data_IF_844515231788
#
_entry.id   IF_844515231788
#
_cell.length_a   1.000
_cell.length_b   1.000
_cell.length_c   1.000
_cell.angle_alpha   90.00
_cell.angle_beta   90.00
_cell.angle_gamma   90.00
#
_symmetry.space_group_name_H-M   'P 1'
#
loop_
_entity.id
_entity.type
_entity.pdbx_description
1 polymer ?
#
# COMPACT_ATOMS: atom_id res chain seq x y z
N UNK A 1 13.53 28.73 27.48
CA UNK A 1 13.42 27.28 27.03
C UNK A 1 11.58 26.76 26.91
N UNK A 2 10.69 27.94 26.65
CA UNK A 2 9.36 28.12 26.64
C UNK A 2 9.02 28.06 24.81
N UNK A 3 9.80 28.33 23.76
CA UNK A 3 10.02 28.60 22.49
C UNK A 3 10.34 26.94 21.76
N UNK A 4 11.39 26.22 22.43
CA UNK A 4 11.69 25.02 22.29
C UNK A 4 10.24 23.63 22.10
N UNK A 5 9.80 24.22 23.67
CA UNK A 5 8.67 23.11 24.20
C UNK A 5 7.44 23.43 23.07
N UNK A 6 6.82 24.98 23.06
CA UNK A 6 6.49 24.98 22.09
C UNK A 6 6.23 24.48 20.30
N UNK A 7 7.69 24.50 19.89
CA UNK A 7 7.88 23.99 18.70
C UNK A 7 7.91 22.30 18.49
N UNK A 8 8.40 21.80 19.70
CA UNK A 8 8.15 20.68 19.62
C UNK A 8 6.76 20.42 19.66
N UNK A 9 6.12 20.23 20.62
CA UNK A 9 4.17 20.45 21.01
C UNK A 9 3.44 20.50 19.60
N UNK A 10 4.08 21.40 18.82
CA UNK A 10 3.71 21.56 17.06
C UNK A 10 3.86 20.53 16.36
N UNK A 11 5.20 19.71 16.42
CA UNK A 11 5.85 18.91 15.54
C UNK A 11 5.14 18.10 16.28
N UNK A 12 4.34 17.00 17.61
CA UNK A 12 4.32 16.58 18.27
C UNK A 12 3.04 15.87 17.22
N UNK A 13 1.33 16.77 17.08
CA UNK A 13 0.73 16.23 16.03
C UNK A 13 1.23 15.57 14.79
N UNK A 14 2.03 16.46 14.17
CA UNK A 14 2.38 15.72 12.82
C UNK A 14 3.58 14.49 13.09
N UNK A 15 3.52 14.23 14.17
CA UNK A 15 4.21 13.10 14.18
C UNK A 15 3.13 11.81 15.05
N UNK A 16 2.56 12.55 15.49
CA UNK A 16 1.63 11.36 16.27
C UNK A 16 0.23 11.52 15.04
N UNK A 17 0.01 12.03 13.95
CA UNK A 17 -0.61 11.86 12.71
C UNK A 17 -0.36 10.71 11.41
N UNK A 18 0.11 9.72 12.50
CA UNK A 18 0.34 8.04 12.21
C UNK A 18 -0.98 7.31 11.34
N UNK A 19 -1.96 7.96 10.39
CA UNK A 19 -2.86 7.47 9.97
C UNK A 19 -2.76 7.42 8.53
N UNK A 20 -1.24 7.44 8.33
CA UNK A 20 -0.70 7.37 6.51
C UNK A 20 -0.42 5.97 6.20
N UNK A 21 -1.62 5.58 5.24
CA UNK A 21 -0.93 4.34 4.93
C UNK A 21 0.73 4.09 3.94
N UNK A 22 0.82 2.67 3.96
CA UNK A 22 2.16 2.99 2.88
C UNK A 22 1.97 3.16 1.30
N UNK A 23 2.53 4.38 0.95
CA UNK A 23 2.38 5.08 -0.13
C UNK A 23 2.52 4.01 -1.41
N UNK A 24 3.64 3.20 -1.47
CA UNK A 24 4.08 2.39 -1.65
C UNK A 24 3.54 0.44 -2.00
N UNK A 25 2.46 0.47 -1.41
CA UNK A 25 1.82 -0.43 -0.81
C UNK A 25 0.61 -0.46 -1.70
N UNK A 26 0.23 1.06 -1.19
CA UNK A 26 -1.24 1.38 -2.25
C UNK A 26 -0.95 1.59 -3.31
N UNK A 27 0.19 1.72 -4.65
CA UNK A 27 1.05 2.01 -5.65
C UNK A 27 1.09 0.55 -5.76
N UNK A 28 1.21 -0.40 -4.91
CA UNK A 28 1.03 -1.99 -5.71
C UNK A 28 0.05 -2.24 -5.74
N UNK A 29 -1.21 -1.84 -5.08
CA UNK A 29 -2.50 -2.45 -4.73
C UNK A 29 -2.91 -2.04 -5.84
N UNK A 30 -2.74 -0.74 -6.22
CA UNK A 30 -3.41 0.14 -7.57
C UNK A 30 -2.99 -0.70 -8.95
N UNK A 31 -1.78 -0.83 -9.10
CA UNK A 31 -1.24 -1.26 -10.42
C UNK A 31 -1.65 -2.78 -10.20
N UNK A 32 -1.50 -3.72 -9.36
CA UNK A 32 -2.50 -5.02 -9.37
C UNK A 32 -3.28 -4.99 -10.12
N UNK A 33 -4.18 -4.25 -9.35
CA UNK A 33 -5.98 -4.20 -10.16
C UNK A 33 -6.19 -3.73 -11.26
N UNK A 34 -5.57 -2.95 -11.65
CA UNK A 34 -5.59 -1.83 -13.12
C UNK A 34 -4.94 -2.96 -14.40
N UNK A 35 -6.10 -3.36 -15.18
CA UNK A 35 -5.58 -4.09 -16.38
C UNK A 35 -5.66 -3.14 -17.21
N UNK A 36 -4.92 -1.76 -17.62
CA UNK A 36 -4.34 -1.18 -18.40
C UNK A 36 -2.75 -0.73 -17.84
N UNK A 37 -1.99 -1.23 -16.77
CA UNK A 37 -0.68 -1.72 -16.25
C UNK A 37 -0.54 -2.94 -16.53
N UNK A 38 0.75 -2.78 -17.50
CA UNK A 38 1.20 -4.57 -18.39
C UNK A 38 2.02 -5.00 -17.38
N UNK A 39 2.18 -6.25 -17.96
CA UNK A 39 2.76 -7.18 -16.89
C UNK A 39 4.18 -7.08 -16.80
N UNK A 40 4.62 -6.43 -17.56
CA UNK A 40 6.16 -5.99 -17.67
C UNK A 40 6.58 -4.90 -16.60
N UNK A 41 5.68 -3.80 -16.73
CA UNK A 41 5.73 -3.02 -16.09
C UNK A 41 5.33 -3.19 -14.28
N UNK A 42 4.38 -4.14 -14.03
CA UNK A 42 4.12 -4.71 -12.92
C UNK A 42 4.65 -5.31 -12.50
N UNK A 43 6.06 -5.79 -12.72
CA UNK A 43 7.19 -7.03 -12.74
C UNK A 43 7.96 -5.89 -12.10
N UNK A 44 8.61 -5.11 -12.70
CA UNK A 44 8.96 -3.83 -12.48
C UNK A 44 9.29 -2.92 -11.28
N UNK A 45 7.78 -2.85 -11.07
CA UNK A 45 7.09 -2.33 -9.88
C UNK A 45 8.23 -3.34 -8.44
N UNK A 46 7.26 -4.51 -8.53
CA UNK A 46 7.58 -5.01 -7.40
C UNK A 46 8.29 -6.34 -6.91
N UNK A 47 9.82 -6.10 -8.24
CA UNK A 47 10.68 -7.22 -8.20
C UNK A 47 12.02 -6.32 -7.27
N UNK A 48 12.13 -5.04 -6.46
CA UNK A 48 12.54 -4.47 -5.63
C UNK A 48 12.63 -4.89 -4.20
N UNK A 49 11.04 -5.63 -4.05
CA UNK A 49 10.78 -6.22 -3.23
C UNK A 49 10.69 -7.95 -2.77
N UNK A 50 11.58 -8.20 -4.03
CA UNK A 50 11.00 -9.98 -3.67
C UNK A 50 12.35 -10.55 -2.63
N UNK A 51 11.73 -11.44 -2.19
CA UNK A 51 12.82 -12.36 -0.71
C UNK A 51 13.54 -13.33 -2.22
N UNK A 52 14.86 -13.42 -1.49
CA UNK A 52 15.50 -14.64 -2.29
C UNK A 52 14.41 -16.07 -1.72
N UNK A 53 13.97 -16.23 -2.71
CA UNK A 53 12.76 -17.24 -2.54
C UNK A 53 12.51 -17.69 -3.75
N UNK A 54 12.62 -18.82 -4.67
CA UNK A 54 12.57 -19.37 -5.96
C UNK A 54 11.23 -18.67 -6.18
N UNK A 55 11.02 -18.32 -7.61
CA UNK A 55 9.24 -18.55 -7.83
C UNK A 55 8.99 -16.88 -7.32
N UNK A 56 9.30 -15.76 -6.94
CA UNK A 56 8.71 -14.54 -6.15
C UNK A 56 8.01 -14.05 -7.75
N UNK A 57 9.02 -14.02 -9.10
CA UNK A 57 8.27 -13.36 -10.29
C UNK A 57 7.09 -14.01 -10.51
N UNK A 58 7.34 -15.56 -10.35
CA UNK A 58 6.03 -16.25 -11.01
C UNK A 58 4.73 -15.47 -9.90
N UNK A 59 5.25 -15.74 -8.82
CA UNK A 59 3.97 -15.62 -7.94
C UNK A 59 3.13 -14.09 -7.83
N UNK A 60 4.49 -13.02 -8.36
CA UNK A 60 3.25 -11.69 -8.51
C UNK A 60 2.48 -11.55 -9.87
N UNK A 61 3.34 -12.02 -10.95
CA UNK A 61 2.35 -12.44 -11.76
C UNK A 61 0.93 -13.42 -12.19
N UNK A 62 1.52 -13.93 -11.37
CA UNK A 62 -0.01 -15.26 -10.50
C UNK A 62 -0.97 -14.06 -9.70
N UNK A 63 -0.16 -13.35 -9.09
CA UNK A 63 -1.41 -12.31 -8.19
C UNK A 63 -2.24 -11.80 -9.19
N UNK A 64 -1.43 -11.30 -9.83
CA UNK A 64 -1.88 -10.19 -10.72
C UNK A 64 -3.34 -10.67 -11.68
N UNK A 65 -2.57 -11.10 -12.05
CA UNK A 65 -3.76 -12.70 -12.92
C UNK A 65 -4.99 -12.48 -12.20
N UNK A 66 -4.74 -13.35 -10.92
CA UNK A 66 -5.98 -13.54 -9.81
C UNK A 66 -6.63 -11.99 -10.00
N UNK A 67 -6.17 -11.02 -9.76
CA UNK A 67 -6.91 -10.07 -9.79
C UNK A 67 -8.01 -9.72 -10.88
N UNK A 68 -6.81 -9.71 -12.25
CA UNK A 68 -7.83 -9.14 -13.10
C UNK A 68 -8.89 -9.87 -13.59
N UNK A 69 -9.01 -11.25 -12.72
CA UNK A 69 -9.60 -11.98 -13.14
C UNK A 69 -11.22 -12.20 -12.48
N UNK A 70 -11.14 -11.25 -11.24
CA UNK A 70 -12.10 -10.68 -10.80
C UNK A 70 -13.42 -9.77 -11.23
N UNK A 71 -14.41 -9.57 -11.14
CA UNK A 71 -15.32 -8.47 -10.90
C UNK A 71 -14.66 -6.93 -11.23
N UNK A 72 -15.30 -6.02 -11.57
CA UNK A 72 -14.87 -4.82 -11.14
C UNK A 72 -15.57 -4.18 -10.10
N UNK A 73 -16.48 -5.04 -9.29
CA UNK A 73 -16.55 -4.91 -8.40
C UNK A 73 -15.87 -5.04 -7.16
N UNK A 74 -15.46 -6.45 -7.49
CA UNK A 74 -14.39 -7.05 -6.42
C UNK A 74 -12.91 -6.20 -6.26
N UNK A 75 -12.45 -5.93 -7.97
CA UNK A 75 -11.47 -4.92 -7.83
C UNK A 75 -11.70 -3.64 -7.36
N UNK A 76 -12.98 -3.01 -7.33
CA UNK A 76 -13.11 -1.36 -6.53
C UNK A 76 -12.96 -1.74 -4.94
N UNK A 77 -13.73 -3.06 -4.62
CA UNK A 77 -13.65 -2.96 -3.26
C UNK A 77 -12.00 -3.40 -2.50
N UNK A 78 -11.30 -4.21 -3.44
CA UNK A 78 -9.77 -4.31 -2.68
C UNK A 78 -9.30 -3.35 -3.08
N UNK A 79 -9.26 -2.05 -4.15
CA UNK A 79 -8.61 -1.04 -3.96
C UNK A 79 -9.00 0.13 -2.26
N UNK A 80 -9.96 -0.57 -1.91
CA UNK A 80 -10.36 0.49 -0.64
C UNK A 80 -9.70 -0.28 0.75
N UNK A 81 -9.42 -1.94 0.70
CA UNK A 81 -9.35 -2.30 1.68
C UNK A 81 -7.94 -1.93 2.22
N UNK A 82 -7.05 -1.36 1.89
CA UNK A 82 -5.57 -0.48 2.61
C UNK A 82 -5.92 0.68 3.32
N UNK A 83 -7.11 1.24 3.04
CA UNK A 83 -7.82 2.40 3.39
C UNK A 83 -8.45 2.09 4.66
N UNK A 84 -9.40 1.29 4.47
CA UNK A 84 -10.08 0.84 5.40
C UNK A 84 -8.98 -0.04 6.78
N UNK A 85 -8.28 -0.53 6.68
CA UNK A 85 -7.17 -0.69 7.22
C UNK A 85 -6.70 0.35 7.88
N UNK A 86 -5.95 0.68 7.26
CA UNK A 86 -5.12 1.94 8.11
C UNK A 86 -5.76 3.25 8.91
N UNK A 87 -7.64 3.36 8.40
CA UNK A 87 -8.32 4.16 8.82
C UNK A 87 -8.88 3.08 10.56
N UNK A 88 -8.36 2.11 10.55
CA UNK A 88 -9.40 1.08 11.41
C UNK A 88 -8.61 1.63 13.03
N UNK A 89 -9.87 1.70 14.02
CA UNK A 89 -9.06 1.63 15.17
C UNK A 89 -8.07 0.79 15.57
N UNK A 90 -7.84 -0.14 15.12
CA UNK A 90 -6.95 -0.96 15.28
C UNK A 90 -5.40 -0.65 15.01
N UNK A 91 -5.40 0.10 13.22
CA UNK A 91 -4.17 0.22 12.85
C UNK A 91 -3.60 1.72 13.63
N UNK A 92 -5.01 2.59 13.78
CA UNK A 92 -4.90 3.95 14.48
C UNK A 92 -4.26 4.00 15.70
N UNK A 93 -4.10 3.07 16.11
CA UNK A 93 -3.53 3.26 17.90
C UNK A 93 -1.98 2.69 18.12
N UNK A 94 -1.17 2.94 16.07
CA UNK A 94 0.23 2.59 16.09
C UNK A 94 0.72 3.51 15.37
#
# INVERSE_FOLDING_TARGET
MKLLRVLVLIALPFSCFAGSGCPLLEEMVNKTIDPRVSMDEYQNLVRPYYIPFTDSEEAMGQLKQCFLSQSNETLSNAAKLPNMIYESKWCAMF
#
